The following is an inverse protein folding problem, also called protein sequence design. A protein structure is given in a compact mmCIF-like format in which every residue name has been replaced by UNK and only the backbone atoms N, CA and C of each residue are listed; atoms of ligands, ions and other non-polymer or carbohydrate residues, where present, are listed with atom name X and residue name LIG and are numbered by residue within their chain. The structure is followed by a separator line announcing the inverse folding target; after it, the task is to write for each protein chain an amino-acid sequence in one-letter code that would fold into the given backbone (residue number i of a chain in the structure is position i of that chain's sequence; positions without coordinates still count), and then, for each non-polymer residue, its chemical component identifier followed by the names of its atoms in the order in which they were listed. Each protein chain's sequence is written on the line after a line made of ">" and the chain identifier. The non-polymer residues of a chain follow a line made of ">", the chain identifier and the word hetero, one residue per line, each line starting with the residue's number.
data_IF_789336658497
#
_entry.id   IF_789336658497
#
_cell.length_a   1.000
_cell.length_b   1.000
_cell.length_c   1.000
_cell.angle_alpha   90.00
_cell.angle_beta   90.00
_cell.angle_gamma   90.00
#
_symmetry.space_group_name_H-M   'P 1'
#
loop_
_entity.id
_entity.type
_entity.pdbx_description
1 polymer ?
#
# COMPACT_ATOMS: atom_id res chain seq x y z
N UNK A 1 -11.58 -11.06 -29.88
CA UNK A 1 -11.92 -12.53 -30.41
C UNK A 1 -13.83 -12.62 -30.86
N UNK A 2 -14.53 -12.23 -30.20
CA UNK A 2 -16.11 -12.55 -30.77
C UNK A 2 -16.40 -11.64 -31.44
N UNK A 3 -16.04 -10.67 -31.74
CA UNK A 3 -16.29 -9.36 -32.69
C UNK A 3 -15.50 -10.00 -34.43
N UNK A 4 -14.59 -10.15 -34.14
CA UNK A 4 -13.81 -10.99 -35.38
C UNK A 4 -14.38 -11.67 -35.99
N UNK A 5 -15.01 -12.61 -35.07
CA UNK A 5 -16.00 -14.11 -35.39
C UNK A 5 -17.06 -13.62 -36.22
N UNK A 6 -17.89 -12.69 -35.64
CA UNK A 6 -19.17 -12.24 -35.86
C UNK A 6 -19.22 -11.78 -37.50
N UNK A 7 -18.20 -10.16 -37.65
CA UNK A 7 -17.79 -9.94 -38.69
C UNK A 7 -17.60 -10.95 -39.79
N UNK A 8 -17.09 -11.92 -39.99
CA UNK A 8 -16.71 -12.64 -40.62
C UNK A 8 -17.07 -14.07 -40.61
N UNK A 9 -19.07 -14.24 -40.02
CA UNK A 9 -19.35 -15.14 -39.68
C UNK A 9 -20.10 -15.74 -41.06
N UNK A 10 -20.65 -14.67 -42.09
CA UNK A 10 -21.03 -14.97 -43.51
C UNK A 10 -20.06 -15.35 -44.29
N UNK A 11 -19.15 -14.71 -44.40
CA UNK A 11 -17.81 -15.23 -45.30
C UNK A 11 -17.36 -16.96 -45.06
N UNK A 12 -17.27 -17.46 -43.55
CA UNK A 12 -17.07 -18.65 -43.90
C UNK A 12 -18.38 -19.58 -43.76
N UNK A 13 -19.42 -19.04 -43.51
CA UNK A 13 -20.50 -19.44 -43.78
C UNK A 13 -20.72 -20.49 -45.36
N UNK A 14 -20.43 -18.85 -46.45
CA UNK A 14 -20.92 -18.68 -47.47
C UNK A 14 -19.46 -19.98 -48.23
N UNK A 15 -17.94 -19.62 -47.30
CA UNK A 15 -17.22 -21.03 -47.58
C UNK A 15 -16.81 -22.64 -46.94
N UNK A 16 -18.13 -22.73 -46.70
CA UNK A 16 -19.09 -23.97 -46.13
C UNK A 16 -19.72 -24.47 -47.28
N UNK A 17 -20.90 -23.92 -47.74
CA UNK A 17 -21.31 -23.43 -48.76
C UNK A 17 -21.01 -24.25 -49.85
N UNK A 18 -19.90 -23.53 -50.45
CA UNK A 18 -19.08 -23.82 -51.58
C UNK A 18 -18.51 -25.14 -52.33
N UNK A 19 -18.47 -25.43 -50.37
CA UNK A 19 -17.77 -26.98 -50.28
C UNK A 19 -18.62 -27.88 -50.27
N UNK A 20 -19.94 -27.56 -49.51
CA UNK A 20 -21.10 -28.55 -49.96
C UNK A 20 -21.67 -28.64 -51.38
N UNK A 21 -21.97 -27.71 -52.35
CA UNK A 21 -22.14 -28.02 -53.17
C UNK A 21 -20.75 -29.04 -54.36
N UNK A 22 -19.88 -28.51 -54.03
CA UNK A 22 -18.87 -29.33 -54.80
C UNK A 22 -19.52 -30.80 -54.19
N UNK A 23 -19.07 -30.67 -53.16
CA UNK A 23 -19.41 -32.09 -52.61
C UNK A 23 -20.34 -33.10 -53.24
N UNK A 24 -21.71 -32.44 -53.10
CA UNK A 24 -22.92 -32.89 -53.80
C UNK A 24 -22.97 -33.16 -55.34
N UNK A 25 -22.34 -32.48 -56.20
CA UNK A 25 -22.19 -32.69 -57.31
C UNK A 25 -20.97 -33.61 -57.91
N UNK A 26 -20.03 -33.98 -57.10
CA UNK A 26 -19.42 -35.14 -56.86
C UNK A 26 -20.05 -36.42 -56.93
N UNK A 27 -21.31 -36.28 -55.46
CA UNK A 27 -22.26 -37.53 -55.33
C UNK A 27 -23.21 -37.67 -55.87
N UNK A 28 -23.30 -36.97 -57.09
CA UNK A 28 -24.59 -37.00 -58.17
C UNK A 28 -23.86 -37.09 -59.56
N UNK A 29 -22.68 -37.35 -59.45
CA UNK A 29 -21.84 -38.02 -60.84
C UNK A 29 -22.13 -37.11 -61.77
N UNK A 30 -22.74 -35.64 -61.52
CA UNK A 30 -22.99 -34.34 -62.09
C UNK A 30 -21.79 -34.10 -63.29
N UNK A 31 -21.77 -34.00 -64.52
CA UNK A 31 -20.16 -33.39 -65.47
C UNK A 31 -21.15 -31.82 -65.56
N UNK A 32 -20.35 -31.05 -64.53
CA UNK A 32 -20.44 -29.14 -64.60
C UNK A 32 -19.65 -29.34 -66.32
N UNK A 33 -20.09 -28.15 -66.60
CA UNK A 33 -19.33 -27.45 -67.56
C UNK A 33 -17.86 -27.34 -67.17
N UNK A 34 -16.75 -27.51 -67.84
CA UNK A 34 -15.50 -27.40 -68.04
C UNK A 34 -15.29 -25.91 -67.39
N UNK A 35 -15.73 -24.94 -67.90
CA UNK A 35 -15.68 -23.50 -67.42
C UNK A 35 -16.69 -23.86 -66.07
N UNK A 36 -17.32 -24.02 -65.80
CA UNK A 36 -18.09 -24.01 -64.17
C UNK A 36 -17.09 -24.35 -63.07
N UNK A 37 -16.56 -26.11 -63.38
CA UNK A 37 -16.20 -26.60 -62.76
C UNK A 37 -14.54 -25.38 -62.65
N UNK A 38 -14.03 -24.60 -63.26
CA UNK A 38 -12.93 -24.13 -63.16
C UNK A 38 -13.31 -23.40 -62.12
N UNK A 39 -14.36 -21.95 -62.59
CA UNK A 39 -15.22 -21.17 -61.31
C UNK A 39 -15.03 -21.71 -59.87
N UNK A 40 -16.08 -23.13 -59.81
CA UNK A 40 -16.29 -23.47 -58.06
C UNK A 40 -15.10 -23.72 -57.34
N UNK A 41 -13.63 -24.40 -58.50
CA UNK A 41 -12.26 -24.93 -57.64
C UNK A 41 -11.71 -23.56 -57.31
N UNK A 42 -12.03 -22.29 -57.98
CA UNK A 42 -11.63 -21.22 -58.02
C UNK A 42 -11.97 -20.68 -56.09
N UNK A 43 -13.51 -20.53 -56.40
CA UNK A 43 -13.83 -20.33 -55.34
C UNK A 43 -13.81 -20.88 -53.81
N UNK A 44 -13.60 -22.29 -54.30
CA UNK A 44 -12.96 -23.44 -53.11
C UNK A 44 -11.62 -23.09 -52.52
N UNK A 45 -10.46 -22.69 -54.01
CA UNK A 45 -9.66 -22.50 -53.05
C UNK A 45 -9.42 -21.02 -52.82
N UNK A 46 -10.01 -19.95 -53.02
CA UNK A 46 -9.78 -18.66 -52.39
C UNK A 46 -10.81 -18.71 -50.62
N UNK A 47 -11.80 -19.71 -50.55
CA UNK A 47 -12.60 -20.09 -49.50
C UNK A 47 -11.34 -20.27 -48.46
N UNK A 48 -10.98 -21.76 -48.89
CA UNK A 48 -9.67 -21.93 -48.08
C UNK A 48 -8.28 -21.51 -47.82
N UNK A 49 -8.12 -20.18 -48.94
CA UNK A 49 -7.03 -19.31 -48.27
C UNK A 49 -7.46 -18.81 -47.70
N UNK A 50 -8.76 -18.48 -47.57
CA UNK A 50 -9.56 -16.73 -46.72
C UNK A 50 -9.62 -17.96 -44.94
N UNK A 51 -9.81 -19.04 -44.92
CA UNK A 51 -9.95 -19.56 -43.84
C UNK A 51 -8.92 -19.67 -42.81
N UNK A 52 -7.72 -19.86 -43.83
CA UNK A 52 -6.24 -19.99 -43.06
C UNK A 52 -5.62 -19.19 -42.88
N UNK A 53 -6.03 -18.00 -43.30
CA UNK A 53 -5.68 -16.69 -43.06
C UNK A 53 -6.47 -16.42 -41.85
N UNK A 54 -7.56 -16.16 -41.53
CA UNK A 54 -8.50 -15.60 -40.31
C UNK A 54 -8.18 -16.59 -38.77
N UNK A 55 -8.30 -18.14 -39.48
CA UNK A 55 -7.44 -18.66 -38.50
C UNK A 55 -5.76 -18.11 -37.65
N UNK A 56 -5.25 -17.78 -38.89
CA UNK A 56 -3.64 -17.23 -38.43
C UNK A 56 -3.87 -15.83 -37.57
N UNK A 57 -4.89 -14.73 -38.07
CA UNK A 57 -4.82 -13.59 -36.76
C UNK A 57 -5.62 -14.66 -36.44
N UNK A 58 -6.59 -14.81 -35.64
CA UNK A 58 -7.38 -14.77 -34.81
C UNK A 58 -5.90 -15.77 -33.45
N UNK A 59 -4.96 -16.63 -33.81
CA UNK A 59 -3.81 -16.80 -33.13
C UNK A 59 -3.17 -15.91 -32.86
N UNK A 60 -2.77 -15.17 -33.84
CA UNK A 60 -2.33 -14.01 -33.02
C UNK A 60 -2.75 -12.95 -32.39
N UNK A 61 -3.90 -12.97 -32.46
CA UNK A 61 -4.57 -11.48 -31.47
C UNK A 61 -4.80 -12.23 -30.02
N UNK A 62 -4.93 -13.88 -29.87
CA UNK A 62 -4.84 -14.87 -28.99
C UNK A 62 -3.47 -14.81 -28.20
N UNK A 63 -2.40 -15.06 -28.85
CA UNK A 63 -1.19 -14.17 -28.24
C UNK A 63 -0.98 -12.99 -27.88
N UNK A 64 -1.35 -11.99 -28.59
CA UNK A 64 -1.02 -10.77 -27.86
C UNK A 64 -1.86 -10.11 -26.98
N UNK A 65 -3.39 -10.80 -26.67
CA UNK A 65 -3.70 -10.54 -25.93
C UNK A 65 -3.36 -11.73 -24.34
N UNK A 66 -3.28 -12.78 -24.09
CA UNK A 66 -1.73 -13.38 -23.37
C UNK A 66 -0.97 -12.55 -22.92
N UNK A 67 -0.30 -12.35 -24.02
CA UNK A 67 1.19 -11.10 -23.59
C UNK A 67 0.67 -10.02 -22.75
N UNK A 68 -0.36 -8.88 -23.32
CA UNK A 68 -0.75 -8.60 -23.03
C UNK A 68 -1.15 -8.22 -21.17
N UNK A 69 -1.53 -9.20 -21.12
CA UNK A 69 -2.49 -10.05 -19.67
C UNK A 69 -1.08 -9.90 -18.54
N UNK A 70 0.20 -10.99 -19.41
CA UNK A 70 0.94 -10.47 -18.70
C UNK A 70 1.73 -9.56 -18.25
N UNK A 71 2.15 -8.88 -19.61
CA UNK A 71 2.92 -7.40 -19.04
C UNK A 71 1.80 -6.51 -18.22
N UNK A 72 0.31 -6.37 -18.18
CA UNK A 72 -0.60 -5.67 -17.23
C UNK A 72 -0.61 -6.72 -15.50
N UNK A 73 0.16 -7.73 -15.47
CA UNK A 73 0.13 -8.73 -14.42
C UNK A 73 1.42 -7.55 -13.64
N UNK A 74 2.51 -8.34 -14.40
CA UNK A 74 4.05 -7.73 -14.02
C UNK A 74 3.87 -6.22 -13.83
N UNK A 75 3.06 -5.30 -14.24
CA UNK A 75 3.01 -4.07 -14.03
C UNK A 75 2.40 -3.73 -12.52
N UNK A 76 1.19 -4.82 -12.33
CA UNK A 76 0.80 -4.43 -11.30
C UNK A 76 1.77 -5.20 -9.77
N UNK A 77 1.97 -6.30 -10.27
CA UNK A 77 3.24 -6.56 -9.06
C UNK A 77 4.26 -5.98 -8.60
N UNK A 78 4.88 -4.95 -9.75
CA UNK A 78 6.03 -3.67 -9.42
C UNK A 78 5.55 -2.85 -8.97
N UNK A 79 4.09 -1.92 -9.08
CA UNK A 79 3.55 -1.24 -8.22
C UNK A 79 3.19 -1.91 -6.91
N UNK A 80 2.83 -3.11 -6.52
CA UNK A 80 2.64 -3.82 -5.59
C UNK A 80 4.15 -3.57 -4.60
N UNK A 81 4.86 -4.11 -5.30
CA UNK A 81 6.50 -4.57 -4.85
C UNK A 81 6.72 -2.29 -4.24
N UNK A 82 6.40 -1.80 -4.80
CA UNK A 82 6.79 -0.88 -4.96
C UNK A 82 6.52 -0.33 -3.07
N UNK A 83 7.52 0.04 -2.27
CA UNK A 83 7.47 0.19 -0.92
C UNK A 83 6.62 1.57 -1.03
N UNK A 84 5.39 1.66 -0.46
CA UNK A 84 4.62 2.78 0.29
C UNK A 84 5.11 3.59 1.02
N UNK A 85 5.87 3.54 1.52
CA UNK A 85 6.87 3.44 3.03
C UNK A 85 6.84 4.71 2.85
N UNK A 86 6.58 5.54 1.99
CA UNK A 86 6.75 7.24 2.10
C UNK A 86 5.33 7.62 2.39
N UNK A 87 4.04 6.90 1.82
CA UNK A 87 2.83 7.05 2.07
C UNK A 87 2.54 6.95 3.36
N UNK A 88 3.16 5.40 4.26
CA UNK A 88 3.16 5.21 5.21
C UNK A 88 3.56 6.49 6.25
N UNK A 89 4.63 6.83 6.21
CA UNK A 89 5.36 7.64 6.82
C UNK A 89 4.32 9.26 7.37
N UNK A 90 3.94 9.48 5.89
CA UNK A 90 2.93 10.51 5.77
C UNK A 90 1.90 10.47 6.41
N UNK A 91 0.94 9.60 6.34
CA UNK A 91 0.33 9.04 7.29
C UNK A 91 0.38 9.08 8.95
N UNK A 92 1.44 8.41 9.24
CA UNK A 92 1.89 8.21 10.46
C UNK A 92 2.32 9.68 11.50
N UNK A 93 2.87 10.62 10.27
CA UNK A 93 3.14 12.12 10.44
C UNK A 93 2.09 12.50 10.78
N UNK A 94 0.40 12.51 10.19
CA UNK A 94 -0.32 13.00 10.51
C UNK A 94 -1.30 12.67 11.82
N UNK A 95 -1.08 11.08 11.43
CA UNK A 95 -1.46 10.73 12.85
C UNK A 95 -1.07 11.16 14.24
N UNK A 96 0.52 11.37 14.31
CA UNK A 96 0.79 12.07 15.78
C UNK A 96 0.49 13.50 15.61
N UNK A 97 0.10 13.85 14.62
CA UNK A 97 -0.56 15.74 14.83
C UNK A 97 -1.87 15.61 15.03
N UNK A 98 -2.58 14.61 14.54
CA UNK A 98 -4.01 14.76 15.27
C UNK A 98 -3.89 14.29 16.14
N UNK A 99 -3.22 13.50 17.07
CA UNK A 99 -3.43 12.72 18.69
C UNK A 99 -2.55 13.82 19.40
N UNK A 100 -1.75 14.89 19.05
CA UNK A 100 -1.36 15.89 20.15
C UNK A 100 -2.06 17.04 19.84
N UNK A 101 -3.55 17.27 18.96
CA UNK A 101 -4.59 18.14 18.78
C UNK A 101 -5.70 17.83 19.69
N UNK A 102 -5.75 15.96 19.37
CA UNK A 102 -7.01 15.73 20.54
C UNK A 102 -6.51 15.89 22.14
N UNK A 103 -5.88 15.23 22.18
CA UNK A 103 -4.86 15.71 23.51
C UNK A 103 -4.86 17.15 24.54
N UNK A 104 -4.58 18.26 23.31
CA UNK A 104 -4.74 19.16 23.61
C UNK A 104 -6.26 19.99 23.43
N UNK A 105 -7.22 19.38 23.14
CA UNK A 105 -8.76 19.56 22.96
C UNK A 105 -8.57 19.17 23.98
N UNK A 106 -8.69 17.72 24.56
CA UNK A 106 -8.87 17.02 25.85
C UNK A 106 -8.72 17.81 27.53
N UNK A 107 -7.15 18.06 27.31
CA UNK A 107 -6.47 19.24 28.31
C UNK A 107 -7.72 20.25 28.34
N UNK A 108 -7.64 21.43 27.57
CA UNK A 108 -8.59 22.65 27.60
C UNK A 108 -9.87 21.98 27.87
N UNK A 109 -10.82 20.68 27.22
CA UNK A 109 -11.53 20.93 27.84
C UNK A 109 -12.12 20.41 29.33
N UNK A 110 -11.18 19.35 29.95
CA UNK A 110 -10.99 19.24 31.03
C UNK A 110 -10.78 20.37 31.78
N UNK A 111 -10.07 21.40 31.74
CA UNK A 111 -9.77 22.57 32.53
C UNK A 111 -10.92 23.40 32.63
N UNK A 112 -11.76 23.53 31.33
CA UNK A 112 -13.16 24.11 31.47
C UNK A 112 -13.91 24.12 32.13
N UNK A 113 -13.94 22.24 32.29
CA UNK A 113 -14.97 21.55 33.28
C UNK A 113 -14.79 22.15 34.49
N UNK A 114 -13.27 21.90 35.18
CA UNK A 114 -12.80 22.25 36.17
C UNK A 114 -13.36 23.47 36.62
N UNK A 115 -12.77 24.38 35.97
CA UNK A 115 -13.27 26.17 36.57
C UNK A 115 -14.55 26.32 36.68
N UNK A 116 -15.71 25.46 35.56
CA UNK A 116 -17.53 25.54 36.07
C UNK A 116 -17.39 25.03 37.19
N UNK A 117 -16.89 23.61 37.44
CA UNK A 117 -16.75 23.22 38.93
C UNK A 117 -16.66 23.82 39.86
N UNK A 118 -15.29 24.45 40.09
CA UNK A 118 -14.75 25.20 41.03
C UNK A 118 -15.87 26.74 41.43
N UNK A 119 -16.43 27.37 40.06
CA UNK A 119 -17.27 28.36 40.14
C UNK A 119 -18.62 28.31 40.99
N UNK A 120 -19.01 27.23 40.45
CA UNK A 120 -20.42 26.61 41.19
C UNK A 120 -20.31 26.39 42.22
N UNK A 121 -19.06 25.44 42.58
CA UNK A 121 -18.65 25.51 44.42
C UNK A 121 -18.82 26.69 45.12
N UNK A 122 -18.17 27.85 44.51
CA UNK A 122 -18.08 28.69 45.27
C UNK A 122 -19.20 29.65 45.36
N UNK A 123 -19.71 29.72 44.72
CA UNK A 123 -21.34 30.41 44.70
C UNK A 123 -22.47 29.51 45.56
N UNK A 124 -21.89 28.07 45.89
CA UNK A 124 -22.99 27.59 46.50
C UNK A 124 -22.37 27.94 48.08
N UNK A 125 -21.12 28.03 48.31
CA UNK A 125 -20.52 28.11 49.85
C UNK A 125 -20.43 29.33 50.52
N UNK A 126 -20.68 30.78 49.19
CA UNK A 126 -20.26 32.01 50.07
C UNK A 126 -21.16 32.45 49.49
N UNK A 127 -22.11 32.96 50.65
CA UNK A 127 -22.62 34.36 50.31
C UNK A 127 -22.45 35.65 51.39
N UNK A 128 -21.44 35.75 51.41
CA UNK A 128 -20.54 36.53 52.66
C UNK A 128 -19.38 36.65 53.67
N UNK A 129 -18.34 35.83 52.92
CA UNK A 129 -17.06 36.22 54.03
C UNK A 129 -16.12 35.53 53.45
N UNK A 130 -14.76 36.81 53.42
CA UNK A 130 -13.57 36.53 52.78
C UNK A 130 -13.18 35.24 52.59
N UNK A 131 -12.83 34.65 51.89
CA UNK A 131 -12.43 33.23 51.30
C UNK A 131 -10.53 33.06 50.74
N UNK A 132 -10.09 32.47 51.10
CA UNK A 132 -8.83 32.19 50.03
C UNK A 132 -8.89 31.05 49.22
N UNK A 133 -8.44 31.32 48.00
CA UNK A 133 -8.48 30.61 46.98
C UNK A 133 -7.10 29.49 46.93
N UNK A 134 -7.51 28.01 47.29
CA UNK A 134 -6.51 27.42 47.15
C UNK A 134 -6.58 26.26 46.12
N UNK A 135 -6.77 27.25 44.72
CA UNK A 135 -7.09 27.00 43.57
C UNK A 135 -5.67 27.42 43.08
N UNK A 136 -4.45 26.60 42.59
CA UNK A 136 -3.46 26.45 42.51
C UNK A 136 -3.69 26.94 40.45
N UNK A 137 -3.57 27.83 40.23
CA UNK A 137 -4.01 28.85 38.80
C UNK A 137 -2.70 28.53 38.20
N UNK A 138 -1.37 27.76 38.73
CA UNK A 138 -0.01 27.28 37.60
C UNK A 138 -0.01 26.18 37.80
N UNK A 139 -0.73 25.35 38.52
CA UNK A 139 -0.65 23.93 38.56
C UNK A 139 -1.09 23.65 37.13
N UNK A 140 0.18 22.93 36.45
CA UNK A 140 0.56 22.18 34.77
C UNK A 140 -0.28 20.45 35.08
N UNK A 141 -1.04 20.61 35.94
CA UNK A 141 -2.05 19.19 35.70
C UNK A 141 -3.56 19.13 35.14
N UNK A 142 -3.68 18.05 34.25
CA UNK A 142 -4.81 17.99 33.79
C UNK A 142 -5.55 17.21 34.50
N UNK A 143 -7.11 18.00 35.05
CA UNK A 143 -7.81 16.54 35.85
C UNK A 143 -8.80 15.89 34.76
N UNK A 144 -8.66 14.48 35.23
CA UNK A 144 -9.53 14.00 34.96
C UNK A 144 -10.70 12.70 35.40
N UNK A 145 -11.54 13.26 34.90
CA UNK A 145 -13.31 13.04 35.83
C UNK A 145 -13.41 11.34 35.50
N UNK A 146 -13.83 10.97 36.47
CA UNK A 146 -15.15 9.78 36.56
C UNK A 146 -13.83 8.66 36.44
N UNK A 147 -12.74 8.77 36.84
CA UNK A 147 -11.95 7.60 36.37
C UNK A 147 -11.37 6.48 37.97
N UNK A 148 -12.00 5.02 37.42
CA UNK A 148 -11.95 4.59 38.69
C UNK A 148 -10.82 4.01 39.17
N UNK A 149 -10.09 3.89 40.20
CA UNK A 149 -8.88 3.92 40.33
C UNK A 149 -9.70 2.60 41.51
N UNK A 150 -8.45 1.64 40.79
CA UNK A 150 -8.56 0.12 42.23
C UNK A 150 -7.17 0.14 42.83
N UNK A 151 -7.28 0.80 44.20
CA UNK A 151 -6.04 0.85 44.87
C UNK A 151 -5.65 -0.57 45.42
N UNK A 152 -4.81 -1.47 44.99
CA UNK A 152 -4.81 -3.00 46.02
C UNK A 152 -3.59 -2.29 46.88
N UNK A 153 -3.97 -2.34 48.35
CA UNK A 153 -3.15 -2.11 49.03
C UNK A 153 -2.52 -3.59 49.77
N UNK A 154 -1.16 -2.91 49.70
CA UNK A 154 -0.32 -4.08 50.05
C UNK A 154 0.01 -3.99 52.01
N UNK A 155 -0.83 -5.02 52.31
CA UNK A 155 -0.66 -5.05 54.07
C UNK A 155 0.92 -5.04 54.30
N UNK A 156 1.39 -4.16 55.03
CA UNK A 156 2.43 -3.76 55.49
C UNK A 156 2.90 -4.88 56.75
N UNK A 157 3.71 -5.88 56.58
CA UNK A 157 4.02 -6.82 57.57
C UNK A 157 4.92 -5.82 58.24
N UNK A 158 5.05 -5.98 59.49
CA UNK A 158 5.53 -5.15 60.57
C UNK A 158 7.26 -5.97 60.29
N UNK A 159 8.16 -5.02 59.81
CA UNK A 159 9.02 -5.11 60.51
C UNK A 159 10.29 -3.59 60.09
N UNK A 160 10.12 -2.79 61.80
CA UNK A 160 11.19 -1.81 61.59
C UNK A 160 12.70 -2.09 60.82
N UNK A 161 12.92 -1.41 59.44
CA UNK A 161 14.59 -0.98 59.22
C UNK A 161 13.87 0.59 57.84
N UNK A 162 15.21 1.39 58.44
CA UNK A 162 14.54 2.50 57.64
C UNK A 162 15.31 2.59 55.97
N UNK A 163 15.07 2.23 54.73
CA UNK A 163 15.19 2.72 54.40
C UNK A 163 16.43 3.67 53.70
N UNK A 164 17.59 3.08 53.04
CA UNK A 164 18.66 3.85 53.03
C UNK A 164 18.57 4.68 51.86
N UNK A 165 18.34 5.67 51.33
CA UNK A 165 18.27 6.85 50.65
C UNK A 165 19.86 7.01 50.43
N UNK A 166 20.02 6.40 48.90
CA UNK A 166 21.21 6.47 47.78
C UNK A 166 20.49 7.26 46.92
N UNK A 167 20.80 8.93 47.32
CA UNK A 167 21.05 9.52 46.18
C UNK A 167 21.88 9.86 45.00
N UNK A 168 21.55 9.28 44.15
CA UNK A 168 22.58 9.54 43.08
C UNK A 168 21.89 10.47 41.96
N UNK A 169 23.12 11.66 41.94
CA UNK A 169 22.74 13.54 41.52
C UNK A 169 22.24 12.61 39.82
N UNK A 170 21.16 13.65 39.42
CA UNK A 170 21.24 13.71 37.93
C UNK A 170 22.61 14.97 37.34
N UNK A 171 23.26 14.60 36.21
CA UNK A 171 23.65 15.77 35.68
C UNK A 171 22.79 15.90 34.39
N UNK A 172 23.07 17.48 34.53
CA UNK A 172 22.29 18.07 33.79
C UNK A 172 23.11 18.72 32.26
N UNK A 173 22.49 19.04 31.35
CA UNK A 173 23.24 19.43 30.15
C UNK A 173 24.08 20.77 29.92
N UNK A 174 25.39 20.37 29.66
CA UNK A 174 26.53 21.67 29.63
C UNK A 174 27.21 21.69 28.44
N UNK A 175 27.01 23.01 27.50
CA UNK A 175 27.40 23.51 25.71
C UNK A 175 28.83 23.91 26.10
N UNK A 176 29.69 23.81 25.22
CA UNK A 176 30.85 24.30 25.03
C UNK A 176 31.50 23.82 23.76
N UNK A 177 32.02 24.63 22.94
CA UNK A 177 33.05 24.59 21.71
C UNK A 177 34.85 24.13 21.90
N UNK A 178 34.74 23.76 20.39
CA UNK A 178 36.24 23.75 19.73
C UNK A 178 37.92 24.19 20.90
N UNK A 179 38.42 22.63 20.66
CA UNK A 179 39.57 23.10 20.08
C UNK A 179 40.53 22.00 19.31
N UNK A 180 41.17 21.93 18.13
CA UNK A 180 41.97 21.17 17.25
C UNK A 180 43.26 20.52 18.64
N UNK A 181 43.54 19.44 18.55
CA UNK A 181 44.76 18.71 18.02
C UNK A 181 45.16 17.87 17.14
N UNK A 182 45.89 17.47 16.25
CA UNK A 182 46.26 16.28 15.48
C UNK A 182 47.14 15.70 15.34
N UNK A 183 46.80 14.39 15.12
CA UNK A 183 48.11 13.66 14.69
C UNK A 183 47.80 12.85 13.97
N UNK A 184 48.45 12.44 12.41
CA UNK A 184 48.01 11.71 11.35
C UNK A 184 49.29 10.68 11.61
N UNK A 185 48.81 9.18 11.41
CA UNK A 185 49.75 8.54 10.97
C UNK A 185 49.28 7.21 9.75
N UNK A 186 49.67 7.47 9.16
CA UNK A 186 49.21 6.64 7.40
C UNK A 186 50.13 5.06 7.91
N UNK A 187 49.73 4.05 7.86
CA UNK A 187 50.53 2.85 7.34
C UNK A 187 49.65 2.09 5.91
N UNK A 188 50.33 1.86 5.05
CA UNK A 188 50.21 1.50 3.82
C UNK A 188 50.64 -0.08 4.29
N UNK A 189 49.84 -0.99 3.18
CA UNK A 189 50.69 -2.15 2.38
C UNK A 189 49.33 -3.18 2.13
N UNK A 190 49.31 -3.11 0.62
CA UNK A 190 48.82 -3.84 -0.09
C UNK A 190 49.86 -5.06 -0.18
N UNK A 191 49.43 -6.38 -0.53
CA UNK A 191 50.24 -7.30 -2.00
C UNK A 191 49.07 -7.66 -2.22
N UNK A 192 49.17 -8.27 -4.16
CA UNK A 192 49.36 -9.41 -4.65
C UNK A 192 48.66 -9.94 -5.58
N UNK A 193 48.84 -8.98 -6.71
CA UNK A 193 48.63 -9.62 -8.20
C UNK A 193 49.07 -11.00 -8.43
N UNK A 194 48.38 -12.02 -9.09
CA UNK A 194 48.53 -13.04 -9.81
C UNK A 194 47.51 -13.72 -10.88
N UNK A 195 47.76 -12.74 -12.18
CA UNK A 195 47.04 -13.15 -13.41
C UNK A 195 47.33 -14.75 -13.93
N UNK A 196 46.67 -15.90 -14.02
CA UNK A 196 46.88 -17.01 -14.83
C UNK A 196 45.83 -16.93 -16.09
N UNK A 197 45.58 -17.00 -17.26
CA UNK A 197 45.05 -17.27 -18.55
C UNK A 197 45.60 -19.08 -18.08
N UNK A 198 44.96 -19.70 -19.14
CA UNK A 198 45.00 -20.82 -19.89
C UNK A 198 43.62 -21.80 -20.05
N UNK A 199 42.81 -21.65 -21.37
CA UNK A 199 43.57 -21.66 -22.47
C UNK A 199 42.22 -21.93 -23.49
#
# INVERSE_FOLDING_TARGET
>A
MTLLLAENFLGLKLCEAWREVDMELQEMNFKASSFDHKILNNLIERSNRWGKHLKKVQLQLLQEERDNGALEEKKLYQTLAEPRLHEALDALCELKYIARCTERMFRVSQKFLQTLQVKHSMRKLFSGKDTHTTFLSELHATPVFNQTVTVISDQVGESAQPPDISLSPSDDVGVGHSARDGSIQNEDHTPGETISKNE
#
